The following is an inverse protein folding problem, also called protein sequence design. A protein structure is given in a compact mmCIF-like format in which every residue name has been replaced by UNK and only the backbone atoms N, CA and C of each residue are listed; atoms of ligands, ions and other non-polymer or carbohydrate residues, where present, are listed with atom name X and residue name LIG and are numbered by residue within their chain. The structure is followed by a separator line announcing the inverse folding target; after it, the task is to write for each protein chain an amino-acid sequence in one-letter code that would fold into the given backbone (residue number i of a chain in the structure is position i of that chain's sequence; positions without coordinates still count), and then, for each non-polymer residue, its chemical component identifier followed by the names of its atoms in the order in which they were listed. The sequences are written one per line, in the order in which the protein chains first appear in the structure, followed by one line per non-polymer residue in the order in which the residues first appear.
data_IF_530537371939
#
_entry.id   IF_530537371939
#
_cell.length_a   1.000
_cell.length_b   1.000
_cell.length_c   1.000
_cell.angle_alpha   90.00
_cell.angle_beta   90.00
_cell.angle_gamma   90.00
#
_symmetry.space_group_name_H-M   'P 1'
#
loop_
_entity.id
_entity.type
_entity.pdbx_description
1 polymer ?
#
# COMPACT_ATOMS: atom_id res chain seq x y z
N UNK A 1 4.80 -2.39 -20.64
CA UNK A 1 3.47 -3.23 -19.92
C UNK A 1 3.47 -3.49 -18.84
N UNK A 2 2.18 -2.96 -17.91
CA UNK A 2 2.47 -3.37 -15.90
C UNK A 2 2.07 -4.68 -16.27
N UNK A 3 2.76 -4.87 -15.57
CA UNK A 3 3.30 -6.47 -14.63
C UNK A 3 2.03 -6.83 -13.77
N UNK A 4 1.48 -7.64 -13.18
CA UNK A 4 0.40 -7.70 -12.19
C UNK A 4 1.08 -7.35 -10.47
N UNK A 5 2.53 -8.03 -10.19
CA UNK A 5 3.10 -7.30 -9.30
C UNK A 5 3.02 -5.86 -9.10
N UNK A 6 3.41 -5.24 -10.20
CA UNK A 6 3.79 -4.04 -10.21
C UNK A 6 2.47 -2.97 -9.94
N UNK A 7 1.26 -3.48 -10.85
CA UNK A 7 -0.25 -3.12 -10.08
C UNK A 7 -0.62 -3.33 -8.86
N UNK A 8 -0.41 -4.60 -8.29
CA UNK A 8 -0.15 -4.36 -6.49
C UNK A 8 0.50 -3.82 -5.99
N UNK A 9 2.36 -3.57 -5.93
CA UNK A 9 2.83 -2.19 -5.37
C UNK A 9 2.26 -1.34 -5.71
N UNK A 10 1.71 -0.62 -6.51
CA UNK A 10 1.27 0.68 -6.52
C UNK A 10 -0.41 0.64 -6.02
N UNK A 11 -0.77 -0.16 -6.20
CA UNK A 11 -2.24 -0.09 -5.11
C UNK A 11 -2.14 -0.49 -3.46
N UNK A 12 -0.93 -1.01 -3.28
CA UNK A 12 -0.50 -0.72 -1.49
C UNK A 12 -0.29 0.26 -1.61
N UNK A 13 0.16 1.50 -2.28
CA UNK A 13 1.36 2.54 -2.05
C UNK A 13 -0.24 3.17 -2.17
N UNK A 14 -1.31 3.17 -3.27
CA UNK A 14 -2.59 4.09 -3.03
C UNK A 14 -3.22 4.03 -1.82
N UNK A 15 -3.53 2.39 -1.21
CA UNK A 15 -4.11 2.22 0.32
C UNK A 15 -3.37 3.02 1.22
N UNK A 16 -1.88 2.88 1.31
CA UNK A 16 -1.08 4.12 1.96
C UNK A 16 -2.03 5.59 2.13
N UNK A 17 -1.93 5.75 0.98
CA UNK A 17 -2.66 7.13 0.51
C UNK A 17 -3.68 7.96 1.04
N UNK A 18 -4.51 6.99 1.18
CA UNK A 18 -5.98 6.47 1.35
C UNK A 18 -6.23 6.46 3.17
N UNK A 19 -4.92 6.09 3.84
CA UNK A 19 -5.30 6.20 5.26
C UNK A 19 -4.81 5.03 5.89
N UNK A 20 -4.98 3.58 4.97
CA UNK A 20 -4.88 2.38 5.46
C UNK A 20 -2.88 2.41 5.98
N UNK A 21 -2.81 2.32 7.07
CA UNK A 21 -1.43 2.22 7.44
C UNK A 21 -1.01 0.87 7.57
N UNK A 22 0.30 0.58 7.07
CA UNK A 22 1.07 -0.34 6.58
C UNK A 22 0.66 -1.25 5.51
N UNK A 23 -0.31 -0.76 4.39
CA UNK A 23 -0.27 -1.38 3.34
C UNK A 23 0.34 -2.53 2.92
N UNK A 24 0.95 -3.23 2.34
CA UNK A 24 1.59 -4.60 1.52
C UNK A 24 0.97 -4.94 0.78
N UNK A 25 1.70 -5.27 -0.30
CA UNK A 25 1.41 -6.57 -1.30
C UNK A 25 1.93 -7.73 -0.61
N UNK A 26 1.25 -8.91 -0.67
CA UNK A 26 1.47 -10.15 -0.46
C UNK A 26 2.37 -10.99 -1.53
N UNK A 27 3.26 -11.96 -1.44
CA UNK A 27 3.72 -12.18 -2.26
C UNK A 27 2.50 -13.39 -2.75
N UNK A 28 2.42 -13.69 -4.14
CA UNK A 28 2.09 -14.73 -4.31
C UNK A 28 2.00 -16.30 -4.16
N UNK A 29 0.43 -16.40 -3.65
CA UNK A 29 0.33 -17.83 -2.83
C UNK A 29 -0.94 -17.96 -2.66
N UNK A 30 -1.43 -18.77 -1.76
CA UNK A 30 -2.78 -19.78 -1.98
C UNK A 30 -3.50 -18.58 -1.33
N UNK A 31 -3.79 -17.55 -0.78
CA UNK A 31 -4.08 -16.94 -0.32
C UNK A 31 -5.59 -16.04 -1.08
N UNK A 32 -6.34 -17.25 -2.03
CA UNK A 32 -7.61 -16.71 -1.55
C UNK A 32 -8.14 -15.80 -2.43
N UNK A 33 -7.23 -14.98 -3.20
CA UNK A 33 -7.19 -13.72 -3.98
C UNK A 33 -7.40 -12.46 -2.70
N UNK A 34 -6.52 -12.27 -1.70
CA UNK A 34 -6.64 -11.20 -1.64
C UNK A 34 -4.43 -10.58 -1.90
N UNK A 35 -4.48 -10.00 -2.87
CA UNK A 35 -3.35 -9.51 -3.16
C UNK A 35 -2.71 -8.25 -2.28
N UNK A 36 -3.39 -7.60 -1.15
CA UNK A 36 -2.47 -6.62 -0.02
C UNK A 36 -3.79 -6.58 1.26
N UNK A 37 -2.48 -6.76 2.39
CA UNK A 37 -2.88 -6.51 3.58
C UNK A 37 -2.20 -5.10 4.20
N UNK A 38 -3.75 -4.28 4.42
CA UNK A 38 -3.74 -2.92 5.72
C UNK A 38 -3.94 -3.69 6.87
N UNK A 39 -3.39 -2.57 8.07
CA UNK A 39 -3.99 -2.07 9.03
C UNK A 39 -5.42 -1.58 8.74
N UNK A 40 -6.71 -2.27 8.87
CA UNK A 40 -8.35 -1.99 8.85
C UNK A 40 -8.69 -2.32 7.39
N UNK A 41 -7.84 -3.04 6.63
CA UNK A 41 -8.20 -3.06 4.80
C UNK A 41 -7.78 -4.25 4.91
N UNK A 42 -8.61 -4.88 3.47
CA UNK A 42 -7.79 -6.38 2.38
C UNK A 42 -8.43 -5.83 1.26
N UNK A 43 -7.60 -5.89 0.25
CA UNK A 43 -7.22 -5.68 -0.94
C UNK A 43 -6.96 -6.79 -1.85
N UNK A 44 -8.15 -6.52 -3.03
CA UNK A 44 -7.58 -7.23 -4.53
C UNK A 44 -7.42 -6.47 -5.89
N UNK A 45 -6.13 -6.87 -6.06
CA UNK A 45 -6.05 -5.98 -7.43
C UNK A 45 -6.31 -7.02 -8.97
N UNK A 46 -7.05 -6.53 -9.85
CA UNK A 46 -7.14 -7.18 -11.39
C UNK A 46 -7.06 -6.81 -12.16
N UNK A 47 -5.58 -6.82 -12.98
CA UNK A 47 -5.31 -6.21 -14.04
C UNK A 47 -5.57 -7.17 -15.14
N UNK A 48 -6.65 -7.17 -15.38
CA UNK A 48 -7.26 -7.50 -16.99
C UNK A 48 -8.03 -6.48 -17.87
N UNK A 49 -8.11 -7.17 -18.87
CA UNK A 49 -8.91 -6.06 -20.09
C UNK A 49 -10.51 -6.47 -20.03
N UNK A 50 -10.92 -7.22 -19.42
CA UNK A 50 -12.19 -7.91 -19.56
C UNK A 50 -12.47 -7.48 -17.74
N UNK A 51 -14.17 -6.87 -17.72
CA UNK A 51 -14.68 -6.27 -16.67
C UNK A 51 -14.68 -7.29 -15.60
N UNK A 52 -14.39 -6.34 -14.43
CA UNK A 52 -15.03 -7.79 -13.20
C UNK A 52 -16.28 -7.89 -13.10
N UNK A 53 -16.26 -9.11 -12.41
CA UNK A 53 -17.76 -9.81 -12.75
C UNK A 53 -18.32 -9.85 -11.14
N UNK A 54 -19.40 -10.16 -10.78
CA UNK A 54 -19.72 -10.47 -9.44
C UNK A 54 -19.16 -11.49 -8.96
N UNK A 55 -18.81 -12.60 -9.09
CA UNK A 55 -18.49 -13.93 -9.03
C UNK A 55 -16.82 -13.35 -8.26
N UNK A 56 -15.95 -12.83 -8.72
CA UNK A 56 -14.88 -12.08 -8.34
C UNK A 56 -14.95 -10.96 -7.08
N UNK A 57 -16.09 -10.69 -6.73
CA UNK A 57 -16.24 -9.91 -5.72
C UNK A 57 -16.74 -10.22 -4.67
N UNK A 58 -17.52 -12.12 -5.05
CA UNK A 58 -17.95 -12.67 -3.89
C UNK A 58 -16.99 -13.61 -3.43
N UNK A 59 -15.67 -13.87 -3.84
CA UNK A 59 -14.52 -14.27 -3.79
C UNK A 59 -14.01 -13.52 -2.30
N UNK A 60 -13.39 -11.76 -2.92
CA UNK A 60 -12.98 -11.42 -1.80
C UNK A 60 -13.92 -11.12 -0.50
N UNK A 61 -15.40 -11.36 -0.80
CA UNK A 61 -15.93 -10.91 0.34
C UNK A 61 -16.26 -12.50 1.03
N UNK A 62 -15.78 -13.42 0.46
CA UNK A 62 -15.57 -14.65 1.08
C UNK A 62 -14.23 -14.84 1.92
N UNK A 63 -13.20 -14.92 1.20
CA UNK A 63 -12.45 -14.74 1.42
C UNK A 63 -11.71 -13.81 2.94
N UNK A 64 -12.59 -12.92 3.23
CA UNK A 64 -12.32 -12.06 4.53
C UNK A 64 -12.74 -12.75 5.53
N UNK A 65 -13.25 -13.70 5.30
CA UNK A 65 -13.93 -14.56 6.53
C UNK A 65 -14.75 -14.14 7.66
N UNK A 66 -13.80 -14.48 9.08
CA UNK A 66 -14.56 -13.74 9.86
C UNK A 66 -14.08 -12.30 10.62
N UNK A 67 -13.17 -11.83 9.36
CA UNK A 67 -12.82 -10.29 9.43
C UNK A 67 -13.79 -9.34 9.09
N UNK A 68 -14.77 -9.31 9.82
CA UNK A 68 -15.85 -8.03 9.33
C UNK A 68 -15.58 -6.73 10.06
N UNK A 69 -14.71 -6.51 10.52
CA UNK A 69 -13.85 -5.21 11.47
C UNK A 69 -13.01 -4.68 9.83
N UNK A 70 -12.63 -5.59 8.73
CA UNK A 70 -11.99 -4.87 7.97
C UNK A 70 -13.02 -3.93 6.77
N UNK A 71 -12.26 -3.49 6.53
CA UNK A 71 -12.38 -2.93 5.06
C UNK A 71 -12.06 -3.44 3.85
N UNK A 72 -13.09 -3.84 2.45
CA UNK A 72 -12.88 -4.70 1.49
C UNK A 72 -12.61 -3.27 0.16
N UNK A 73 -11.65 -3.57 -0.10
CA UNK A 73 -11.06 -3.08 -1.56
C UNK A 73 -10.58 -3.47 -2.64
N UNK A 74 -11.37 -3.30 -3.25
CA UNK A 74 -11.10 -4.19 -4.88
C UNK A 74 -10.72 -3.15 -5.83
N UNK A 75 -9.18 -3.39 -6.61
CA UNK A 75 -8.70 -2.55 -8.09
C UNK A 75 -8.97 -3.42 -9.25
N UNK A 76 -9.85 -2.89 -10.21
CA UNK A 76 -9.36 -2.78 -11.24
C UNK A 76 -9.07 -1.95 -12.08
N UNK A 77 -8.44 -2.73 -13.73
CA UNK A 77 -7.93 -1.96 -14.35
C UNK A 77 -9.31 -1.43 -15.66
N UNK A 78 -10.02 -2.89 -15.92
CA UNK A 78 -11.15 -2.50 -16.52
C UNK A 78 -12.67 -2.01 -16.32
N UNK A 79 -12.53 -1.68 -15.25
CA UNK A 79 -13.31 -1.50 -14.10
C UNK A 79 -14.13 -2.77 -13.91
N UNK A 80 -15.55 -2.71 -13.84
CA UNK A 80 -17.00 -3.38 -13.42
C UNK A 80 -18.09 -3.58 -14.11
N UNK A 81 -18.73 -4.67 -14.38
CA UNK A 81 -20.02 -4.93 -14.60
C UNK A 81 -20.93 -4.43 -13.52
N UNK A 82 -22.39 -4.42 -14.20
CA UNK A 82 -22.95 -3.38 -13.69
C UNK A 82 -23.89 -4.26 -12.28
N UNK A 83 -23.42 -5.78 -12.89
CA UNK A 83 -24.38 -6.68 -11.61
C UNK A 83 -22.79 -6.92 -10.40
N UNK A 84 -21.66 -6.82 -11.07
CA UNK A 84 -21.06 -6.36 -9.70
C UNK A 84 -20.80 -5.01 -9.24
N UNK A 85 -21.38 -4.16 -9.61
CA UNK A 85 -21.18 -2.76 -8.92
C UNK A 85 -22.57 -2.79 -8.15
N UNK A 86 -23.35 -3.57 -8.44
CA UNK A 86 -24.96 -3.53 -7.40
C UNK A 86 -24.04 -4.39 -5.96
N UNK A 87 -23.37 -5.51 -6.31
CA UNK A 87 -23.05 -6.33 -5.04
C UNK A 87 -22.51 -5.87 -4.42
N UNK A 88 -21.31 -4.63 -4.91
CA UNK A 88 -20.52 -4.14 -4.09
C UNK A 88 -20.99 -2.69 -3.28
N UNK A 89 -22.20 -2.75 -4.11
CA UNK A 89 -22.75 -1.72 -3.31
C UNK A 89 -23.29 -2.27 -1.83
N UNK A 90 -24.33 -3.41 -1.82
CA UNK A 90 -24.82 -4.44 -1.75
C UNK A 90 -23.84 -4.76 0.24
N UNK A 91 -23.16 -5.19 0.03
CA UNK A 91 -22.26 -5.88 0.71
C UNK A 91 -21.23 -4.58 1.41
N UNK A 92 -21.06 -3.49 0.55
CA UNK A 92 -19.81 -2.45 1.22
C UNK A 92 -18.74 -1.91 1.05
N UNK A 93 -18.50 -3.07 -0.35
CA UNK A 93 -17.07 -2.75 -1.10
C UNK A 93 -16.76 -1.98 -1.53
N UNK A 94 -15.57 -1.45 -1.43
CA UNK A 94 -15.16 -0.03 -1.53
C UNK A 94 -14.63 -0.29 -3.35
N UNK A 95 -14.94 0.06 -4.64
CA UNK A 95 -14.85 -0.67 -5.69
C UNK A 95 -13.55 0.70 -6.41
N UNK A 96 -12.74 0.80 -7.19
CA UNK A 96 -11.86 1.26 -7.40
C UNK A 96 -11.22 0.80 -8.88
N UNK A 97 -11.17 1.84 -9.58
CA UNK A 97 -10.46 1.77 -10.79
C UNK A 97 -9.30 2.45 -11.22
N UNK A 98 -8.41 1.63 -11.65
CA UNK A 98 -6.95 2.51 -11.84
C UNK A 98 -6.15 2.25 -13.16
N UNK A 99 -5.31 3.24 -13.60
CA UNK A 99 -5.24 3.02 -15.12
C UNK A 99 -3.35 2.91 -15.11
N UNK A 100 -2.68 3.04 -16.18
CA UNK A 100 -1.33 2.99 -16.37
C UNK A 100 -0.12 3.66 -15.69
N UNK A 101 -0.73 4.95 -15.07
CA UNK A 101 -0.47 6.37 -14.40
C UNK A 101 -0.67 5.68 -12.72
N UNK A 102 -1.18 4.45 -12.61
CA UNK A 102 -1.99 4.28 -11.05
C UNK A 102 -2.54 5.38 -10.82
N UNK A 103 -2.99 6.53 -11.11
CA UNK A 103 -4.28 7.11 -10.61
C UNK A 103 -5.45 6.21 -10.77
N UNK A 104 -5.76 6.29 -9.10
CA UNK A 104 -6.91 5.48 -8.59
C UNK A 104 -8.31 6.07 -8.27
N UNK A 105 -9.40 5.82 -8.98
CA UNK A 105 -10.61 6.86 -9.74
C UNK A 105 -11.84 5.84 -8.64
N UNK A 106 -12.43 6.66 -7.73
CA UNK A 106 -13.36 5.80 -6.80
C UNK A 106 -14.78 5.75 -7.78
N UNK A 107 -15.19 4.57 -7.60
CA UNK A 107 -16.15 4.01 -8.53
C UNK A 107 -18.11 3.86 -7.73
N UNK A 108 -17.73 3.71 -6.44
CA UNK A 108 -18.83 3.93 -6.11
C UNK A 108 -19.19 4.27 -4.59
N UNK A 109 -20.06 5.10 -3.76
CA UNK A 109 -20.20 5.71 -2.55
C UNK A 109 -19.22 5.43 -1.70
N UNK A 110 -19.28 3.99 -1.22
CA UNK A 110 -17.84 3.42 -0.29
C UNK A 110 -16.47 4.19 -0.54
N UNK A 111 -16.07 4.04 -1.85
CA UNK A 111 -14.92 4.24 -2.50
C UNK A 111 -14.91 5.73 -2.24
N UNK A 112 -15.67 6.48 -2.69
CA UNK A 112 -15.60 7.95 -2.55
C UNK A 112 -15.57 8.46 -0.76
N UNK A 113 -16.57 8.11 0.05
CA UNK A 113 -16.32 8.11 1.52
C UNK A 113 -15.18 8.01 2.50
N UNK A 114 -14.00 7.14 1.34
CA UNK A 114 -13.08 6.51 1.63
C UNK A 114 -12.18 7.44 1.11
N UNK A 115 -12.12 7.97 0.03
CA UNK A 115 -11.19 8.77 -0.88
C UNK A 115 -11.23 10.18 -0.56
N UNK A 116 -12.32 11.00 0.00
CA UNK A 116 -13.27 11.78 0.05
C UNK A 116 -13.68 12.78 -1.63
N UNK A 117 -13.89 11.49 -2.40
CA UNK A 117 -14.52 11.84 -3.68
C UNK A 117 -13.07 12.15 -4.76
N UNK A 118 -11.65 12.28 -4.35
CA UNK A 118 -10.66 12.75 -5.20
C UNK A 118 -10.04 11.77 -5.80
N UNK A 119 -9.18 11.97 -6.56
CA UNK A 119 -8.34 10.80 -7.86
C UNK A 119 -7.01 10.82 -6.36
N UNK A 120 -6.93 9.37 -6.27
CA UNK A 120 -5.95 9.28 -5.69
C UNK A 120 -4.46 8.55 -6.12
N UNK A 121 -3.14 9.60 -6.47
CA UNK A 121 -2.07 9.52 -7.16
C UNK A 121 -1.40 7.94 -6.49
N UNK A 122 -1.19 6.88 -6.59
CA UNK A 122 -0.11 6.33 -6.26
C UNK A 122 1.22 7.03 -7.04
N UNK A 123 2.31 7.13 -5.83
CA UNK A 123 3.24 8.12 -6.54
C UNK A 123 4.34 7.28 -6.77
N UNK A 124 3.77 5.69 -7.21
CA UNK A 124 5.13 4.54 -7.83
C UNK A 124 5.54 4.74 -9.02
N UNK A 125 4.61 5.19 -9.81
CA UNK A 125 4.96 4.90 -10.82
C UNK A 125 6.21 5.73 -11.82
N UNK A 126 6.35 6.98 -11.39
CA UNK A 126 7.68 7.40 -12.58
C UNK A 126 9.17 7.12 -11.75
N UNK A 127 9.12 6.29 -11.16
CA UNK A 127 10.71 5.93 -10.94
C UNK A 127 10.91 4.36 -10.80
N UNK A 128 11.15 3.68 -11.92
CA UNK A 128 11.79 2.82 -12.13
C UNK A 128 11.82 1.71 -11.13
N UNK A 129 10.44 0.69 -10.88
CA UNK A 129 10.43 -0.57 -10.14
C UNK A 129 10.60 -0.25 -8.11
N UNK A 130 10.06 0.14 -7.39
CA UNK A 130 10.21 0.68 -6.15
C UNK A 130 11.39 0.54 -5.61
N UNK A 131 12.15 1.13 -4.93
CA UNK A 131 13.15 0.87 -4.15
C UNK A 131 13.13 -0.29 -3.21
N UNK A 132 13.46 -1.38 -3.56
CA UNK A 132 13.37 -2.59 -2.32
C UNK A 132 13.57 -2.31 -0.79
N UNK A 133 12.51 -2.08 -0.43
CA UNK A 133 12.36 -2.13 0.74
C UNK A 133 13.49 -2.13 1.35
N UNK A 134 14.33 -1.66 1.30
CA UNK A 134 15.67 -2.00 2.53
C UNK A 134 15.32 -2.14 3.39
N UNK A 135 15.48 -3.95 3.91
CA UNK A 135 15.00 -4.62 4.97
C UNK A 135 16.00 -4.22 6.13
N UNK A 136 14.83 -3.55 6.88
CA UNK A 136 15.36 -3.57 8.63
C UNK A 136 16.35 -4.61 9.06
N UNK A 137 17.41 -4.85 8.47
CA UNK A 137 18.60 -5.74 9.10
C UNK A 137 18.94 -4.97 10.60
N UNK A 138 18.12 -4.30 11.20
CA UNK A 138 19.03 -3.79 12.36
C UNK A 138 18.18 -4.12 13.36
N UNK A 139 18.77 -5.50 13.74
CA UNK A 139 18.07 -6.00 14.85
C UNK A 139 19.44 -7.53 15.08
N UNK A 140 20.16 -7.15 15.09
CA UNK A 140 21.08 -8.54 15.68
C UNK A 140 22.37 -8.36 15.66
N UNK A 141 22.98 -7.34 16.40
CA UNK A 141 24.45 -7.00 16.51
C UNK A 141 24.92 -6.05 17.85
N UNK A 142 23.71 -5.33 19.00
CA UNK A 142 23.96 -5.14 19.65
C UNK A 142 23.13 -5.83 21.35
N UNK A 143 23.93 -6.45 21.94
CA UNK A 143 23.58 -6.90 23.11
C UNK A 143 24.00 -8.51 23.29
N UNK A 144 25.12 -8.94 23.55
CA UNK A 144 25.36 -8.73 25.01
C UNK A 144 26.96 -8.61 24.87
N UNK A 145 27.42 -7.51 25.77
CA UNK A 145 28.78 -7.04 26.21
C UNK A 145 28.35 -6.25 27.21
N UNK A 146 28.48 -6.26 27.95
CA UNK A 146 28.23 -6.05 30.07
C UNK A 146 29.08 -7.26 30.92
N UNK A 147 30.14 -7.04 31.53
CA UNK A 147 30.77 -7.35 32.45
C UNK A 147 32.00 -7.30 32.19
N UNK A 148 32.68 -6.38 31.80
CA UNK A 148 33.13 -5.74 33.48
C UNK A 148 34.22 -4.58 32.92
N UNK A 149 33.85 -3.53 34.00
CA UNK A 149 34.82 -2.12 33.96
C UNK A 149 35.45 -2.25 34.81
N UNK A 150 36.79 -1.40 34.84
CA UNK A 150 36.82 -0.13 35.44
C UNK A 150 37.88 0.47 34.68
N UNK A 151 37.90 1.54 34.67
CA UNK A 151 38.28 2.74 34.37
C UNK A 151 37.89 3.81 33.31
N UNK A 152 36.94 5.08 33.87
CA UNK A 152 37.58 6.37 33.15
C UNK A 152 36.25 7.42 32.45
N UNK A 153 35.96 8.10 33.19
CA UNK A 153 35.92 8.97 32.57
C UNK A 153 35.77 10.14 31.27
N UNK A 154 34.80 10.60 30.38
CA UNK A 154 35.32 12.11 29.84
C UNK A 154 34.07 12.27 29.08
N UNK A 155 33.40 13.84 29.41
CA UNK A 155 32.24 14.57 28.70
C UNK A 155 32.16 14.85 27.61
N UNK A 156 30.65 14.63 27.41
CA UNK A 156 30.30 15.68 27.03
C UNK A 156 30.19 16.45 25.71
N UNK A 157 29.42 16.75 24.98
CA UNK A 157 29.15 18.11 23.54
C UNK A 157 29.41 17.07 22.03
N UNK A 158 28.63 16.45 21.63
CA UNK A 158 28.35 16.80 20.06
C UNK A 158 27.45 16.45 18.90
N UNK A 159 26.40 17.29 19.44
CA UNK A 159 24.85 17.14 18.78
C UNK A 159 24.41 18.21 18.01
N UNK A 160 24.83 18.79 17.46
CA UNK A 160 24.32 20.17 16.44
C UNK A 160 24.71 20.38 14.94
N UNK A 161 26.14 19.28 14.68
CA UNK A 161 26.51 19.78 13.32
C UNK A 161 26.04 19.40 12.46
N UNK A 162 25.33 17.70 12.24
CA UNK A 162 24.81 17.16 11.19
C UNK A 162 23.24 17.30 10.27
N UNK A 163 23.08 18.49 10.80
CA UNK A 163 21.41 19.04 10.63
C UNK A 163 21.39 20.01 9.35
N UNK A 164 22.52 21.03 8.93
CA UNK A 164 22.84 21.52 8.42
C UNK A 164 23.23 21.56 6.67
N UNK A 165 23.69 20.20 6.95
CA UNK A 165 24.57 19.74 5.25
C UNK A 165 23.47 19.17 3.89
N UNK A 166 22.36 18.91 4.16
CA UNK A 166 21.82 18.05 3.52
C UNK A 166 20.32 19.26 2.59
N UNK A 167 20.68 20.39 2.66
CA UNK A 167 19.39 21.41 2.40
C UNK A 167 19.97 22.39 0.82
N UNK A 168 21.23 22.05 0.62
CA UNK A 168 22.32 23.22 -0.48
C UNK A 168 21.95 22.41 -1.71
N UNK A 169 21.88 21.16 -1.85
CA UNK A 169 22.06 20.71 -3.11
C UNK A 169 20.93 20.59 -3.85
N UNK A 170 19.57 20.99 -3.51
CA UNK A 170 18.26 21.33 -4.01
C UNK A 170 18.15 22.75 -4.77
N UNK A 171 18.60 23.65 -4.85
CA UNK A 171 18.57 24.99 -4.98
C UNK A 171 20.10 25.29 -6.26
N UNK A 172 20.70 24.22 -6.97
CA UNK A 172 21.56 24.71 -8.06
C UNK A 172 21.08 23.94 -9.68
N UNK A 173 19.81 23.89 -9.59
CA UNK A 173 19.27 23.48 -11.30
C UNK A 173 17.94 24.65 -11.13
N UNK A 174 18.49 25.76 -11.64
CA UNK A 174 17.77 26.36 -12.61
C UNK A 174 18.13 27.68 -12.94
#
# INVERSE_FOLDING_TARGET
MMTPEQAEIGMAHAMTQMGYKGARALPVGPDAGIDIKAHGGIAQVKRHRVPVGRPDLQRLYGARGNSHHMDMLFFSYSGYTAQALQYGNEVGIKLFRFDDKFNVYAVNAYARRSTGGGIVKASGGDAKYGRPVAFVATVCAIGVIHLIYPFGFISILLSIFFMWGINSEVRKKK
#
